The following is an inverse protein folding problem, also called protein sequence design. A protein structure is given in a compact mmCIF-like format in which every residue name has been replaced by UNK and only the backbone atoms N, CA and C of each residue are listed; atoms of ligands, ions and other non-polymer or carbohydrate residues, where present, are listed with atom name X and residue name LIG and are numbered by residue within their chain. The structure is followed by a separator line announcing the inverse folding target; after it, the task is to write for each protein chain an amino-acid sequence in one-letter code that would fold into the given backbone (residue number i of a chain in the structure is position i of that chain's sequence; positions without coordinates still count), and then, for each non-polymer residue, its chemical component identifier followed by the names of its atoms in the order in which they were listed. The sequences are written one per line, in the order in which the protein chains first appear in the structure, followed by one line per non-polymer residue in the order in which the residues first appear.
data_IF_158224550654
#
_entry.id   IF_158224550654
#
_cell.length_a   1.000
_cell.length_b   1.000
_cell.length_c   1.000
_cell.angle_alpha   90.00
_cell.angle_beta   90.00
_cell.angle_gamma   90.00
#
_symmetry.space_group_name_H-M   'P 1'
#
loop_
_entity.id
_entity.type
_entity.pdbx_description
1 polymer ?
#
# COMPACT_ATOMS: atom_id res chain seq x y z
N UNK A 1 -1.46 -29.20 -9.08
CA UNK A 1 -2.20 -28.73 -8.33
C UNK A 1 -2.21 -29.03 -6.35
N UNK A 2 -1.42 -29.65 -6.44
CA UNK A 2 -0.99 -29.54 -4.85
C UNK A 2 -0.48 -28.15 -4.59
N UNK A 3 0.46 -27.85 -5.44
CA UNK A 3 1.03 -26.42 -4.98
C UNK A 3 0.51 -25.22 -4.59
N UNK A 4 -0.75 -25.46 -5.60
CA UNK A 4 -2.27 -24.91 -5.29
C UNK A 4 -2.80 -24.02 -3.75
N UNK A 5 -2.58 -25.32 -3.15
CA UNK A 5 -3.18 -25.61 -2.08
C UNK A 5 -2.42 -24.44 -0.78
N UNK A 6 -1.31 -25.11 -0.85
CA UNK A 6 -0.45 -24.15 -0.62
C UNK A 6 0.01 -22.62 -0.42
N UNK A 7 -0.54 -22.45 -1.66
CA UNK A 7 0.01 -21.02 -1.72
C UNK A 7 -1.01 -20.21 -1.21
N UNK A 8 -0.39 -18.72 -1.21
CA UNK A 8 -1.03 -18.06 -0.54
C UNK A 8 -1.68 -16.98 -1.90
N UNK A 9 -2.90 -16.36 -1.80
CA UNK A 9 -3.03 -15.82 -2.61
C UNK A 9 -3.20 -14.44 -2.55
N UNK A 10 -2.50 -13.82 -2.77
CA UNK A 10 -2.48 -12.25 -2.31
C UNK A 10 -3.37 -11.59 -3.54
N UNK A 11 -4.07 -10.50 -3.03
CA UNK A 11 -4.77 -9.87 -3.84
C UNK A 11 -4.36 -8.56 -4.19
N UNK A 12 -3.85 -8.36 -5.53
CA UNK A 12 -3.31 -7.41 -6.60
C UNK A 12 -3.85 -6.55 -7.00
N UNK A 13 -4.24 -5.22 -6.95
CA UNK A 13 -4.71 -4.12 -7.16
C UNK A 13 -3.94 -3.06 -8.04
N UNK A 14 -4.50 -2.73 -9.46
CA UNK A 14 -3.65 -1.26 -9.93
C UNK A 14 -4.05 0.03 -9.48
N UNK A 15 -3.46 0.88 -10.44
CA UNK A 15 -3.71 2.31 -9.90
C UNK A 15 -5.47 2.71 -10.12
N UNK A 16 -6.24 2.16 -10.77
CA UNK A 16 -7.16 2.45 -10.85
C UNK A 16 -8.12 2.35 -9.68
N UNK A 17 -7.95 0.68 -9.46
CA UNK A 17 -8.73 0.42 -8.17
C UNK A 17 -8.53 1.73 -6.57
N UNK A 18 -7.23 2.15 -6.84
CA UNK A 18 -6.84 2.39 -6.09
C UNK A 18 -7.61 4.28 -6.01
N UNK A 19 -8.00 4.97 -7.38
CA UNK A 19 -8.46 6.15 -7.47
C UNK A 19 -10.00 5.84 -7.50
N UNK A 20 -10.69 4.12 -7.49
CA UNK A 20 -12.01 4.35 -6.95
C UNK A 20 -12.06 4.15 -6.24
N UNK A 21 -10.90 3.98 -4.92
CA UNK A 21 -11.04 3.69 -3.32
C UNK A 21 -11.48 5.29 -2.81
N UNK A 22 -10.28 6.02 -3.42
CA UNK A 22 -10.09 7.61 -3.37
C UNK A 22 -11.74 8.77 -3.23
N UNK A 23 -13.02 7.93 -4.52
CA UNK A 23 -14.30 8.20 -4.31
C UNK A 23 -14.92 7.28 -3.38
N UNK A 24 -14.98 6.48 -2.49
CA UNK A 24 -15.77 5.63 -2.46
C UNK A 24 -15.15 5.95 -0.16
N UNK A 25 -14.63 6.47 0.12
CA UNK A 25 -14.23 6.49 1.20
C UNK A 25 -14.76 5.95 2.78
N UNK A 26 -16.20 5.64 2.41
CA UNK A 26 -16.40 5.11 3.65
C UNK A 26 -16.55 3.34 3.28
N UNK A 27 -16.44 3.04 2.54
CA UNK A 27 -15.92 1.53 2.17
C UNK A 27 -14.83 1.45 2.50
N UNK A 28 -13.26 1.88 2.05
CA UNK A 28 -12.27 1.45 2.26
C UNK A 28 -11.22 2.54 3.09
N UNK A 29 -9.69 1.85 3.58
CA UNK A 29 -9.21 2.12 4.00
C UNK A 29 -7.97 1.98 3.71
N UNK A 30 -6.99 3.03 3.58
CA UNK A 30 -5.95 2.81 2.87
C UNK A 30 -4.62 2.90 3.55
N UNK A 31 -3.74 2.14 3.85
CA UNK A 31 -2.94 2.04 5.10
C UNK A 31 -1.23 1.68 4.25
N UNK A 32 -0.24 2.09 4.69
CA UNK A 32 0.87 2.42 4.11
C UNK A 32 2.25 1.50 4.86
N UNK A 33 2.97 0.70 4.32
CA UNK A 33 4.19 -0.31 5.16
C UNK A 33 5.45 0.69 4.98
N UNK A 34 5.51 2.24 5.04
CA UNK A 34 6.39 3.15 4.59
C UNK A 34 7.44 2.87 6.52
N UNK A 35 8.04 3.43 6.12
CA UNK A 35 9.43 3.72 7.79
C UNK A 35 8.35 4.94 8.24
N UNK A 36 8.36 5.33 9.53
CA UNK A 36 7.57 6.31 10.46
C UNK A 36 8.27 7.68 9.67
N UNK A 37 9.55 7.35 9.62
CA UNK A 37 9.77 8.66 9.04
C UNK A 37 9.89 9.24 7.45
N UNK A 38 8.74 8.40 6.34
CA UNK A 38 8.72 8.13 5.62
C UNK A 38 7.01 8.59 5.44
N UNK A 39 6.19 9.16 6.22
CA UNK A 39 5.26 8.85 6.31
C UNK A 39 4.54 10.86 5.82
N UNK A 40 5.65 11.38 5.52
CA UNK A 40 5.71 13.07 4.63
C UNK A 40 4.41 13.27 3.39
N UNK A 41 4.65 12.11 2.52
CA UNK A 41 4.31 12.29 1.13
C UNK A 41 3.41 10.53 1.47
N UNK A 42 1.76 11.11 1.00
CA UNK A 42 0.89 9.67 1.24
C UNK A 42 0.30 9.63 0.43
N UNK A 43 -0.43 8.35 -0.41
CA UNK A 43 -1.43 8.78 -1.20
C UNK A 43 -2.94 9.54 -0.13
N UNK A 44 -3.62 9.96 -1.08
CA UNK A 44 -4.62 10.86 -0.84
C UNK A 44 -5.50 9.65 0.10
N UNK A 45 -5.94 10.24 1.32
CA UNK A 45 -6.68 9.29 2.07
C UNK A 45 -6.36 8.22 3.01
N UNK A 46 -5.02 8.39 2.77
CA UNK A 46 -3.86 7.43 3.52
C UNK A 46 -4.03 7.07 5.25
N UNK A 47 -3.84 6.32 5.75
CA UNK A 47 -3.92 6.64 7.31
C UNK A 47 -2.67 6.79 7.92
N UNK A 48 -2.40 7.78 8.50
CA UNK A 48 -0.71 7.53 8.89
C UNK A 48 -0.15 6.56 9.95
N UNK A 49 0.74 5.67 10.26
CA UNK A 49 1.04 4.79 10.87
C UNK A 49 0.70 5.00 12.15
N UNK A 50 1.30 5.93 12.20
CA UNK A 50 0.58 5.98 14.35
C UNK A 50 -0.90 6.39 14.52
N UNK A 51 -1.62 6.27 13.18
CA UNK A 51 -3.20 6.17 13.63
C UNK A 51 -3.77 4.60 13.27
N UNK A 52 -3.27 4.23 12.51
CA UNK A 52 -2.94 3.04 12.14
C UNK A 52 -4.07 1.64 13.12
N UNK A 53 -3.53 1.45 14.18
CA UNK A 53 -3.48 0.79 14.85
C UNK A 53 -4.96 1.02 15.51
N UNK A 54 -4.91 1.90 15.84
CA UNK A 54 -6.25 2.25 16.77
C UNK A 54 -7.14 1.96 15.91
N UNK A 55 -7.42 2.44 14.99
CA UNK A 55 -8.65 2.41 13.39
C UNK A 55 -9.05 1.28 12.93
N UNK A 56 -8.04 0.60 12.68
CA UNK A 56 -7.94 -1.05 12.82
C UNK A 56 -8.83 -2.28 14.29
N UNK A 57 -8.36 -1.48 15.22
CA UNK A 57 -8.71 -2.06 16.01
C UNK A 57 -10.55 -1.99 16.55
N UNK A 58 -10.61 -0.41 16.18
CA UNK A 58 -11.76 0.38 16.10
C UNK A 58 -12.52 -0.49 15.73
N UNK A 59 -12.76 -0.75 14.00
CA UNK A 59 -13.25 -1.31 13.24
C UNK A 59 -13.70 -2.73 13.58
N UNK A 60 -12.66 -3.68 14.33
CA UNK A 60 -12.88 -5.17 14.86
C UNK A 60 -14.14 -4.95 16.09
N UNK A 61 -13.27 -3.81 16.85
CA UNK A 61 -14.65 -3.79 18.16
C UNK A 61 -16.08 -3.77 17.58
N UNK A 62 -15.85 -2.93 16.51
CA UNK A 62 -17.37 -2.25 16.09
C UNK A 62 -18.22 -3.63 14.98
N UNK A 63 -16.86 -4.50 15.02
CA UNK A 63 -17.88 -5.79 13.84
C UNK A 63 -17.88 -5.48 12.54
N UNK A 64 -17.26 -4.25 12.40
CA UNK A 64 -17.51 -3.83 11.18
C UNK A 64 -16.60 -4.32 9.82
N UNK A 65 -16.10 -5.40 10.25
CA UNK A 65 -14.83 -6.24 9.59
C UNK A 65 -15.23 -6.23 7.85
N UNK A 66 -16.15 -6.52 7.64
CA UNK A 66 -17.18 -6.80 6.57
C UNK A 66 -17.55 -6.04 5.60
N UNK A 67 -17.29 -4.43 6.14
CA UNK A 67 -18.19 -3.78 5.29
C UNK A 67 -17.01 -2.82 4.90
N UNK A 68 -15.82 -3.25 5.35
CA UNK A 68 -14.34 -2.39 4.80
C UNK A 68 -13.44 -3.29 4.13
N UNK A 69 -12.93 -2.90 2.81
CA UNK A 69 -12.09 -3.03 1.97
C UNK A 69 -11.03 -2.50 2.53
N UNK A 70 -9.76 -2.90 2.91
CA UNK A 70 -8.57 -2.47 3.29
C UNK A 70 -7.67 -2.25 2.27
N UNK A 71 -6.93 -1.09 1.33
CA UNK A 71 -5.86 -1.58 0.78
C UNK A 71 -4.26 -1.21 1.35
N UNK A 72 -3.31 -2.06 0.69
CA UNK A 72 -2.41 -1.76 1.33
C UNK A 72 -0.88 -1.28 0.35
N UNK A 73 -0.04 -0.61 0.59
CA UNK A 73 0.86 0.00 -0.30
C UNK A 73 1.82 0.12 0.16
N UNK A 74 3.13 -0.33 -0.66
CA UNK A 74 4.70 0.16 0.02
C UNK A 74 5.28 1.54 -0.67
N UNK A 75 6.59 0.99 -0.62
CA UNK A 75 7.74 2.05 -1.04
C UNK A 75 7.37 1.87 -2.99
N UNK A 76 7.42 0.21 -3.55
CA UNK A 76 7.76 0.46 -4.96
C UNK A 76 6.68 -0.98 -4.93
N UNK A 77 6.98 -1.69 -5.80
CA UNK A 77 6.69 -2.86 -6.46
C UNK A 77 7.12 -4.77 -5.95
N UNK A 78 8.29 -3.39 -5.25
CA UNK A 78 9.28 -4.84 -4.67
C UNK A 78 9.36 -5.12 -3.54
N UNK A 79 8.59 -4.62 -2.68
CA UNK A 79 8.78 -4.14 -0.74
C UNK A 79 7.57 -5.08 -0.43
N UNK A 80 8.60 -6.38 0.01
CA UNK A 80 7.38 -7.15 0.78
C UNK A 80 6.99 -6.86 1.80
N UNK A 81 7.05 -6.07 2.72
CA UNK A 81 6.44 -5.39 4.00
C UNK A 81 4.79 -5.51 3.46
N UNK A 82 4.36 -5.53 2.34
CA UNK A 82 3.01 -5.15 1.93
C UNK A 82 2.54 -6.23 2.78
N UNK A 83 3.09 -8.05 2.24
CA UNK A 83 2.60 -9.10 1.57
C UNK A 83 2.47 -9.49 3.60
N UNK A 84 3.45 -9.15 4.51
CA UNK A 84 3.24 -9.43 6.06
C UNK A 84 2.41 -8.44 5.94
N UNK A 85 1.77 -7.48 6.45
CA UNK A 85 1.05 -6.74 6.57
C UNK A 85 -0.42 -7.17 6.12
N UNK A 86 -0.82 -7.65 4.91
CA UNK A 86 -1.82 -8.47 4.41
C UNK A 86 -2.00 -10.17 5.24
N UNK A 87 -1.39 -10.30 5.45
CA UNK A 87 -1.58 -11.76 6.58
C UNK A 87 -1.46 -11.51 7.67
N UNK A 88 -1.21 -10.17 8.34
CA UNK A 88 -1.64 -9.69 9.77
C UNK A 88 -3.09 -9.42 9.92
N UNK A 89 -3.69 -8.52 8.14
CA UNK A 89 -5.14 -8.67 8.71
C UNK A 89 -5.83 -9.39 8.32
N UNK A 90 -5.20 -10.21 7.86
CA UNK A 90 -5.95 -11.46 7.56
C UNK A 90 -6.55 -12.81 8.38
N UNK A 91 -5.07 -12.19 9.05
CA UNK A 91 -5.33 -13.02 10.81
C UNK A 91 -6.42 -12.43 11.77
N UNK A 92 -6.31 -11.38 11.48
CA UNK A 92 -7.30 -10.04 12.07
C UNK A 92 -8.67 -10.74 12.12
N UNK A 93 -9.54 -11.24 11.10
CA UNK A 93 -10.72 -11.49 10.22
C UNK A 93 -10.84 -11.04 9.05
N UNK A 94 -10.05 -9.89 8.42
CA UNK A 94 -10.31 -9.21 7.53
C UNK A 94 -10.57 -9.74 6.30
N UNK A 95 -11.40 -9.71 5.52
CA UNK A 95 -11.61 -10.61 4.35
C UNK A 95 -11.62 -10.28 2.75
N UNK A 96 -11.74 -8.58 2.65
CA UNK A 96 -11.49 -7.89 1.99
C UNK A 96 -10.39 -7.26 2.13
N UNK A 97 -8.97 -7.86 1.46
CA UNK A 97 -7.66 -6.69 1.45
C UNK A 97 -6.77 -7.31 0.28
N UNK A 98 -6.33 -5.79 -0.35
CA UNK A 98 -5.76 -5.70 -1.53
C UNK A 98 -4.47 -5.04 -1.11
N UNK A 99 -3.85 -5.44 -2.12
CA UNK A 99 -2.63 -4.94 -2.27
C UNK A 99 -2.72 -4.20 -3.82
N UNK A 100 -1.71 -2.80 -3.26
CA UNK A 100 -1.63 -1.88 -4.83
C UNK A 100 0.10 -2.14 -4.97
N UNK A 101 -0.17 -2.80 -5.85
CA UNK A 101 1.56 -3.34 -5.94
C UNK A 101 2.68 -2.26 -6.30
N UNK A 102 2.06 -1.54 -6.99
CA UNK A 102 3.37 -0.57 -7.52
C UNK A 102 3.88 0.41 -6.95
N UNK A 103 2.71 0.54 -5.94
CA UNK A 103 3.51 1.74 -4.41
C UNK A 103 3.46 2.84 -4.83
N UNK A 104 3.82 3.47 -3.71
CA UNK A 104 4.28 4.97 -3.53
C UNK A 104 5.35 5.15 -4.92
N UNK A 105 6.01 4.51 -5.67
CA UNK A 105 6.92 4.96 -6.53
C UNK A 105 6.19 4.86 -8.18
N UNK A 106 4.98 4.18 -8.12
CA UNK A 106 4.26 4.17 -9.45
C UNK A 106 3.03 5.62 -9.12
N UNK A 107 2.36 5.80 -7.72
CA UNK A 107 1.80 6.76 -7.83
C UNK A 107 2.49 8.19 -7.90
N UNK A 108 3.70 8.45 -7.72
CA UNK A 108 4.00 9.54 -7.97
C UNK A 108 4.75 9.64 -9.49
N UNK A 109 5.31 8.50 -10.18
CA UNK A 109 5.59 9.03 -11.59
C UNK A 109 4.14 8.89 -11.87
N UNK A 110 2.78 8.47 -11.61
CA UNK A 110 1.60 9.12 -12.18
C UNK A 110 1.61 10.38 -12.16
N UNK A 111 1.77 10.67 -11.17
CA UNK A 111 1.21 12.33 -10.41
C UNK A 111 2.06 13.15 -11.05
N UNK A 112 3.46 12.90 -11.54
CA UNK A 112 4.33 13.46 -12.49
C UNK A 112 4.16 13.78 -14.16
N UNK A 113 3.33 12.89 -14.64
CA UNK A 113 3.08 12.76 -15.85
C UNK A 113 1.79 13.28 -16.30
N UNK A 114 0.43 13.15 -15.30
CA UNK A 114 -0.54 13.24 -15.17
C UNK A 114 -1.37 14.40 -14.66
N UNK A 115 -0.09 14.41 -13.22
CA UNK A 115 -0.71 15.80 -12.31
C UNK A 115 -1.55 15.86 -10.94
N UNK A 116 -1.27 16.58 -10.30
CA UNK A 116 -1.42 16.14 -8.52
C UNK A 116 -3.25 16.07 -8.50
N UNK A 117 -3.72 16.60 -9.09
CA UNK A 117 -4.89 16.87 -8.94
C UNK A 117 -5.93 15.20 -9.77
N UNK A 118 -4.77 14.25 -10.55
CA UNK A 118 -5.42 13.22 -10.88
C UNK A 118 -4.63 11.78 -9.84
N UNK A 119 -3.38 12.25 -9.29
CA UNK A 119 -2.94 11.34 -8.66
C UNK A 119 -2.79 12.09 -7.11
N UNK A 120 -3.74 12.11 -6.25
CA UNK A 120 -3.11 13.32 -5.20
C UNK A 120 -2.56 12.29 -3.39
N UNK A 121 -1.49 13.34 -3.43
CA UNK A 121 -0.83 12.96 -2.45
C UNK A 121 -0.98 14.06 -0.95
N UNK A 122 -1.02 13.77 0.35
CA UNK A 122 -0.96 14.22 1.19
C UNK A 122 0.13 15.32 1.24
N UNK A 123 1.52 15.43 0.46
CA UNK A 123 2.59 15.99 0.55
C UNK A 123 2.78 16.26 -0.57
N UNK A 124 4.44 16.65 -0.71
CA UNK A 124 5.22 16.56 -1.98
C UNK A 124 6.45 16.42 -2.14
N UNK A 125 6.69 15.36 -2.73
CA UNK A 125 7.90 14.86 -3.08
C UNK A 125 8.96 14.66 -4.66
N UNK A 126 10.17 15.73 -4.37
CA UNK A 126 10.93 15.94 -5.77
C UNK A 126 11.08 14.99 -6.40
N UNK A 127 12.26 14.43 -5.24
CA UNK A 127 13.03 12.92 -5.74
C UNK A 127 11.90 11.74 -5.08
N UNK A 128 11.34 11.67 -6.85
CA UNK A 128 10.38 10.69 -6.60
C UNK A 128 11.52 9.27 -6.54
N UNK A 129 12.34 9.12 -7.10
CA UNK A 129 13.62 7.97 -7.16
C UNK A 129 13.90 7.27 -5.77
N UNK A 130 14.05 8.48 -5.00
CA UNK A 130 13.83 8.09 -3.61
C UNK A 130 13.11 6.57 -3.11
N UNK A 131 11.99 6.85 -3.36
CA UNK A 131 11.14 5.39 -3.69
C UNK A 131 11.54 4.07 -4.52
N UNK A 132 12.28 4.21 -5.36
CA UNK A 132 12.68 3.10 -6.65
C UNK A 132 13.10 1.96 -5.87
N UNK A 133 12.94 1.15 -6.93
CA UNK A 133 12.79 -0.27 -6.40
C UNK A 133 14.44 -0.32 -6.23
N UNK A 134 15.45 -1.60 -4.99
CA UNK A 134 17.00 -1.15 -4.81
C UNK A 134 17.52 -2.20 -6.42
N UNK A 135 18.54 -1.95 -6.69
CA UNK A 135 19.31 -2.49 -7.75
C UNK A 135 19.80 -3.81 -7.77
N UNK A 136 19.24 -4.68 -8.80
CA UNK A 136 19.68 -5.74 -8.40
C UNK A 136 21.25 -6.68 -8.95
N UNK A 137 21.30 -6.12 -10.49
CA UNK A 137 22.35 -6.06 -11.24
C UNK A 137 23.45 -5.43 -10.79
N UNK A 138 24.67 -5.57 -10.40
CA UNK A 138 25.62 -4.79 -10.82
C UNK A 138 26.23 -4.50 -9.09
N UNK A 139 25.09 -4.87 -8.35
CA UNK A 139 25.48 -4.71 -6.96
C UNK A 139 26.75 -5.32 -6.28
N UNK A 140 26.78 -6.67 -6.91
CA UNK A 140 28.05 -7.13 -6.33
C UNK A 140 29.36 -6.38 -6.86
N UNK A 141 28.99 -5.94 -7.98
CA UNK A 141 30.37 -5.59 -8.88
C UNK A 141 31.11 -4.38 -7.49
N UNK A 142 30.22 -3.86 -7.12
CA UNK A 142 31.02 -2.68 -6.15
C UNK A 142 32.22 -3.09 -5.37
N UNK A 143 32.29 -4.48 -4.97
CA UNK A 143 33.11 -5.28 -4.10
C UNK A 143 34.53 -5.64 -4.77
N UNK A 144 34.37 -5.60 -5.76
CA UNK A 144 35.41 -6.07 -6.38
C UNK A 144 36.90 -4.48 -6.24
#
# INVERSE_FOLDING_TARGET
MFSNLFQKKYQFIGFEDVLYSLKNKDKFIIINTLNHNEQNVLICNTLPSTEEESIINSIIQKKNISAITIIIYGKNYNDSSVEAKYDKLIECGFKDVAIYKGGLFEWLLLQDIYGKNNFPTSGKEIDILKFKPLKTFGNHLITY
#
